data_IF_936881559620
#
_entry.id   IF_936881559620
#
_cell.length_a   1.000
_cell.length_b   1.000
_cell.length_c   1.000
_cell.angle_alpha   90.00
_cell.angle_beta   90.00
_cell.angle_gamma   90.00
#
_symmetry.space_group_name_H-M   'P 1'
#
loop_
_entity.id
_entity.type
_entity.pdbx_description
1 polymer ?
#
# COMPACT_ATOMS: atom_id res chain seq x y z
N UNK A 1 14.68 -6.51 -5.74
CA UNK A 1 13.09 -6.98 -5.26
C UNK A 1 12.80 -5.70 -6.00
N UNK A 2 11.50 -5.19 -6.74
CA UNK A 2 10.89 -4.33 -7.40
C UNK A 2 9.40 -4.01 -6.75
N UNK A 3 9.34 -2.81 -6.40
CA UNK A 3 7.96 -2.36 -5.75
C UNK A 3 7.15 -1.64 -6.98
N UNK A 4 6.23 -2.28 -6.86
CA UNK A 4 5.09 -2.32 -8.39
C UNK A 4 4.03 -0.97 -7.79
N UNK A 5 3.65 -0.58 -6.75
CA UNK A 5 2.74 0.65 -6.22
C UNK A 5 3.02 0.97 -5.08
N UNK A 6 2.31 2.11 -4.11
CA UNK A 6 2.37 2.26 -3.52
C UNK A 6 1.18 2.71 -2.77
N UNK A 7 1.01 2.92 -1.53
CA UNK A 7 -0.22 2.73 -0.31
C UNK A 7 -1.23 3.86 -0.65
N UNK A 8 -0.28 4.80 -1.37
CA UNK A 8 -1.25 6.39 -1.94
C UNK A 8 -1.99 5.61 -3.10
N UNK A 9 -1.37 5.08 -3.96
CA UNK A 9 -2.39 4.19 -5.36
C UNK A 9 -3.05 3.56 -4.99
N UNK A 10 -3.07 2.37 -4.09
CA UNK A 10 -3.97 1.15 -3.49
C UNK A 10 -4.96 2.39 -3.06
N UNK A 11 -4.83 3.29 -2.11
CA UNK A 11 -6.30 3.78 -1.01
C UNK A 11 -6.96 4.81 -2.22
N UNK A 12 -6.29 5.26 -3.28
CA UNK A 12 -7.39 5.56 -4.40
C UNK A 12 -7.64 4.60 -4.92
N UNK A 13 -7.15 3.96 -5.95
CA UNK A 13 -8.02 2.32 -6.14
C UNK A 13 -9.18 1.43 -5.24
N UNK A 14 -8.49 1.62 -3.92
CA UNK A 14 -9.77 1.45 -3.14
C UNK A 14 -10.96 2.30 -2.77
N UNK A 15 -10.57 3.60 -3.23
CA UNK A 15 -11.51 4.34 -2.56
C UNK A 15 -11.70 4.77 -0.69
N UNK A 16 -10.39 4.82 -0.81
CA UNK A 16 -10.47 4.29 0.96
C UNK A 16 -9.22 5.92 1.40
N UNK A 17 -9.27 5.93 2.50
CA UNK A 17 -8.49 7.20 3.26
C UNK A 17 -6.94 6.67 2.76
N UNK A 18 -5.92 7.27 3.20
CA UNK A 18 -4.86 6.83 2.59
C UNK A 18 -4.35 6.42 4.29
N UNK A 19 -4.79 7.28 5.24
CA UNK A 19 -4.63 7.43 6.68
C UNK A 19 -4.82 5.72 6.96
N UNK A 20 -6.36 5.05 6.18
CA UNK A 20 -6.72 4.04 6.77
C UNK A 20 -6.09 3.08 6.33
N UNK A 21 -5.70 3.03 4.85
CA UNK A 21 -4.21 1.96 4.32
C UNK A 21 -3.09 1.53 5.53
N UNK A 22 -2.73 2.98 5.24
CA UNK A 22 -1.60 3.00 6.38
C UNK A 22 -1.48 2.26 7.83
N UNK A 23 -2.77 2.21 8.80
CA UNK A 23 -3.08 0.79 9.29
C UNK A 23 -3.17 0.26 9.02
N UNK A 24 -4.05 -0.36 8.13
CA UNK A 24 -3.71 -1.71 7.92
C UNK A 24 -2.47 -2.52 7.64
N UNK A 25 -1.66 -1.48 6.83
CA UNK A 25 -0.03 -2.11 6.15
C UNK A 25 0.24 -2.13 7.88
N UNK A 26 0.35 -1.41 8.24
CA UNK A 26 0.95 -1.53 10.32
C UNK A 26 0.65 -2.87 10.86
N UNK A 27 -0.68 -2.78 10.43
CA UNK A 27 -1.54 -4.07 11.16
C UNK A 27 -1.10 -5.21 10.68
N UNK A 28 -0.45 -5.21 9.13
CA UNK A 28 0.08 -6.70 8.47
C UNK A 28 0.91 -6.89 8.78
N UNK A 29 2.18 -5.83 9.10
CA UNK A 29 3.67 -6.18 9.81
C UNK A 29 3.45 -6.35 11.04
N UNK A 30 2.80 -6.36 11.59
CA UNK A 30 2.45 -6.94 13.32
C UNK A 30 2.33 -7.93 12.81
N UNK A 31 1.12 -8.24 12.37
CA UNK A 31 0.26 -9.89 12.56
C UNK A 31 1.69 -10.86 11.96
N UNK A 32 2.19 -10.26 10.72
CA UNK A 32 2.89 -11.50 10.14
C UNK A 32 4.47 -11.69 10.83
N UNK A 33 4.58 -10.53 11.81
CA UNK A 33 5.95 -11.06 12.33
C UNK A 33 7.02 -11.38 11.63
N UNK A 34 6.97 -11.56 10.43
CA UNK A 34 8.20 -11.18 9.37
C UNK A 34 9.01 -9.83 9.24
N UNK A 35 10.04 -10.41 8.94
CA UNK A 35 10.70 -9.03 7.84
C UNK A 35 10.26 -8.86 6.48
N UNK A 36 9.06 -7.77 6.72
CA UNK A 36 8.05 -7.27 5.63
C UNK A 36 8.59 -6.07 5.21
N UNK A 37 9.54 -5.43 6.16
CA UNK A 37 10.50 -3.64 4.86
C UNK A 37 11.18 -3.79 3.62
N UNK A 38 11.15 -5.40 3.10
CA UNK A 38 10.99 -4.96 1.55
C UNK A 38 9.64 -4.85 0.75
N UNK A 39 8.59 -5.24 1.87
CA UNK A 39 7.41 -5.54 0.91
C UNK A 39 6.73 -4.66 1.39
N UNK A 40 6.58 -3.91 2.29
CA UNK A 40 6.02 -2.26 2.84
C UNK A 40 7.50 -1.76 3.20
N UNK A 41 7.79 -0.68 2.07
CA UNK A 41 9.25 -0.13 2.23
C UNK A 41 8.09 1.46 2.42
N UNK A 42 8.65 1.94 3.70
CA UNK A 42 8.03 3.54 4.91
C UNK A 42 9.27 4.14 3.69
N UNK A 43 8.05 5.38 3.05
CA UNK A 43 9.11 6.34 2.93
C UNK A 43 7.90 7.82 3.83
N UNK A 44 9.12 8.73 4.12
CA UNK A 44 8.26 10.22 4.14
C UNK A 44 8.86 11.18 3.40
N UNK A 45 7.87 12.05 3.12
CA UNK A 45 8.56 13.05 1.82
C UNK A 45 7.53 14.34 2.53
N UNK A 46 8.09 15.87 2.07
CA UNK A 46 7.07 16.83 1.85
C UNK A 46 6.56 17.54 0.51
N UNK A 47 5.40 17.36 0.73
CA UNK A 47 4.30 17.72 -0.60
C UNK A 47 4.73 18.88 -1.27
N UNK A 48 4.10 19.52 -2.33
CA UNK A 48 4.31 20.90 -2.66
C UNK A 48 3.92 21.68 -1.68
N UNK A 49 3.08 21.32 -0.79
CA UNK A 49 2.26 22.60 -0.02
C UNK A 49 3.12 22.61 1.63
N UNK A 50 4.45 21.81 1.55
CA UNK A 50 4.72 21.79 3.15
C UNK A 50 4.49 20.32 4.07
N UNK A 51 3.52 20.02 3.41
CA UNK A 51 3.01 18.94 4.52
C UNK A 51 3.87 17.60 4.54
N UNK A 52 3.88 16.98 5.64
CA UNK A 52 4.67 15.69 5.63
C UNK A 52 3.72 14.84 5.61
N UNK A 53 3.69 13.78 4.00
CA UNK A 53 3.39 12.72 3.55
C UNK A 53 3.92 11.44 3.80
N UNK A 54 3.43 10.39 4.43
CA UNK A 54 3.94 8.82 4.67
C UNK A 54 3.30 7.93 3.91
N UNK A 55 4.04 7.07 2.99
CA UNK A 55 3.81 5.83 2.03
C UNK A 55 4.41 4.90 2.49
N UNK A 56 4.14 4.07 1.85
CA UNK A 56 5.02 2.76 1.58
C UNK A 56 5.01 2.11 0.21
N UNK A 57 5.58 1.71 -0.01
CA UNK A 57 6.09 1.39 -1.39
C UNK A 57 5.98 -0.05 -1.24
N UNK A 58 4.93 -0.87 -2.30
CA UNK A 58 4.74 -2.25 -2.26
C UNK A 58 5.29 -2.85 -2.99
N UNK A 59 5.81 -4.39 -2.53
CA UNK A 59 6.17 -5.52 -3.78
C UNK A 59 4.85 -6.08 -4.02
N UNK A 60 4.79 -7.17 -5.29
CA UNK A 60 3.64 -7.91 -5.34
C UNK A 60 3.50 -8.73 -3.94
N UNK A 61 4.34 -9.04 -3.59
CA UNK A 61 3.67 -9.73 -2.33
C UNK A 61 2.97 -8.79 -0.83
N UNK A 62 3.42 -7.72 -1.14
CA UNK A 62 2.81 -6.54 -0.25
C UNK A 62 1.47 -6.30 -0.52
N UNK A 63 1.84 -6.24 -1.96
CA UNK A 63 -0.01 -5.77 -2.61
C UNK A 63 -1.02 -6.91 -2.26
N UNK A 64 -0.18 -8.26 -2.87
CA UNK A 64 -1.15 -9.49 -2.32
C UNK A 64 -1.87 -9.69 -1.12
N UNK A 65 -0.78 -8.92 0.26
CA UNK A 65 -1.60 -9.01 1.10
C UNK A 65 -2.27 -8.16 1.42
N UNK A 66 -2.41 -6.61 0.97
CA UNK A 66 -3.71 -5.97 1.19
C UNK A 66 -4.97 -6.00 0.63
N UNK A 67 -5.67 -5.78 1.38
CA UNK A 67 -7.41 -5.79 1.08
C UNK A 67 -7.59 -4.29 0.51
N UNK A 68 -7.94 -4.65 -0.68
CA UNK A 68 -8.68 -3.06 -1.47
C UNK A 68 -9.72 -3.10 -1.77
N UNK A 69 -10.44 -4.07 -0.61
CA UNK A 69 -11.92 -4.15 -0.66
C UNK A 69 -12.77 -5.17 -1.67
N UNK A 70 -13.93 -4.87 -2.63
CA UNK A 70 -14.40 -5.87 -3.43
C UNK A 70 -14.89 -4.90 -5.09
N UNK A 71 -15.23 -3.95 -5.04
CA UNK A 71 -14.82 -3.01 -5.70
C UNK A 71 -14.69 -3.41 -7.22
N UNK A 72 -15.30 -3.38 -8.39
CA UNK A 72 -14.42 -4.03 -9.65
C UNK A 72 -13.22 -3.34 -10.00
N UNK A 73 -13.27 -1.84 -9.68
CA UNK A 73 -12.08 -1.16 -10.01
C UNK A 73 -10.73 -1.69 -9.33
N UNK A 74 -10.82 -1.67 -8.13
CA UNK A 74 -10.05 -2.34 -7.18
C UNK A 74 -9.02 -3.35 -7.59
N UNK A 75 -10.28 -4.75 -7.45
CA UNK A 75 -9.69 -5.68 -8.07
C UNK A 75 -9.36 -5.99 -9.49
N UNK A 76 -9.66 -5.52 -9.93
CA UNK A 76 -8.69 -5.33 -11.54
C UNK A 76 -7.93 -4.95 -11.97
N UNK A 77 -7.67 -3.68 -11.32
CA UNK A 77 -6.30 -2.52 -10.59
C UNK A 77 -5.69 -3.66 -10.14
N UNK A 78 -5.49 -4.27 -8.98
CA UNK A 78 -4.73 -5.21 -8.36
C UNK A 78 -3.98 -6.77 -9.03
N UNK A 79 -5.61 -7.24 -9.73
CA UNK A 79 -5.15 -8.04 -10.40
C UNK A 79 -3.64 -7.72 -11.42
N UNK A 80 -4.44 -6.61 -12.08
CA UNK A 80 -2.99 -6.59 -13.19
C UNK A 80 -1.85 -5.64 -12.40
N UNK A 81 -1.54 -5.52 -11.07
CA UNK A 81 -0.43 -4.81 -11.12
C UNK A 81 -0.06 -6.82 -10.89
N UNK A 82 -0.29 -7.32 -9.95
CA UNK A 82 -0.02 -8.58 -9.82
C UNK A 82 0.32 -10.08 -10.74
N UNK A 83 0.13 -9.72 -12.44
CA UNK A 83 0.43 -10.25 -13.28
C UNK A 83 2.02 -10.32 -13.71
#
# INVERSE_FOLDING_TARGET
>A
MTWITTSLEAARMANRKHGRVLMEIDRLKDILSLDTSHDFHYVKYIDPDGVPVRLYHLTAFGLAMLDVGRGKTALRWKAEKLK
#
